data_IF_517702667039
#
_entry.id   IF_517702667039
#
_cell.length_a   1.000
_cell.length_b   1.000
_cell.length_c   1.000
_cell.angle_alpha   90.00
_cell.angle_beta   90.00
_cell.angle_gamma   90.00
#
_symmetry.space_group_name_H-M   'P 1'
#
loop_
_entity.id
_entity.type
_entity.pdbx_description
1 polymer ?
#
# COMPACT_ATOMS: atom_id res chain seq x y z
N UNK A 1 -22.07 19.41 -8.95
CA UNK A 1 -21.76 19.79 -7.80
C UNK A 1 -21.82 19.31 -6.29
N UNK A 2 -22.80 18.62 -5.99
CA UNK A 2 -23.10 17.84 -5.01
C UNK A 2 -21.79 16.65 -4.58
N UNK A 3 -21.49 15.67 -5.93
CA UNK A 3 -20.30 15.24 -5.84
C UNK A 3 -18.84 15.89 -5.07
N UNK A 4 -18.65 16.73 -5.72
CA UNK A 4 -17.43 17.66 -5.60
C UNK A 4 -17.76 18.12 -4.24
N UNK A 5 -19.03 18.79 -3.44
CA UNK A 5 -18.26 19.21 -2.31
C UNK A 5 -18.21 18.02 -1.38
N UNK A 6 -19.05 16.84 -1.63
CA UNK A 6 -18.93 15.85 -0.62
C UNK A 6 -17.31 15.35 -0.58
N UNK A 7 -17.24 15.53 -2.18
CA UNK A 7 -15.20 14.91 -1.65
C UNK A 7 -14.79 16.04 -1.19
N UNK A 8 -14.59 17.59 -1.12
CA UNK A 8 -14.04 17.98 -0.04
C UNK A 8 -14.34 17.79 1.36
N UNK A 9 -15.44 17.93 1.60
CA UNK A 9 -15.64 17.65 2.91
C UNK A 9 -15.34 15.80 3.62
N UNK A 10 -15.05 14.74 2.43
CA UNK A 10 -14.91 13.55 2.80
C UNK A 10 -12.99 13.98 2.48
N UNK A 11 -12.46 14.09 2.16
CA UNK A 11 -11.23 13.94 1.39
C UNK A 11 -10.40 14.86 2.52
N UNK A 12 -11.16 16.15 2.94
CA UNK A 12 -10.14 16.80 4.36
C UNK A 12 -10.37 16.17 5.29
N UNK A 13 -11.68 15.41 5.82
CA UNK A 13 -11.74 14.63 6.85
C UNK A 13 -10.63 13.55 7.37
N UNK A 14 -10.41 12.75 5.63
CA UNK A 14 -9.55 11.86 5.82
C UNK A 14 -8.11 11.51 5.53
N UNK A 15 -7.40 12.47 4.63
CA UNK A 15 -6.20 12.89 4.18
C UNK A 15 -5.89 14.31 4.93
N UNK A 16 -6.29 14.84 5.96
CA UNK A 16 -5.70 15.99 6.86
C UNK A 16 -4.54 16.01 7.19
N UNK A 17 -3.81 14.61 7.80
CA UNK A 17 -2.74 14.38 8.03
C UNK A 17 -1.59 14.78 7.06
N UNK A 18 -1.67 15.01 5.73
CA UNK A 18 -1.15 15.32 4.85
C UNK A 18 -0.13 16.76 5.38
N UNK A 19 -1.71 18.07 5.92
CA UNK A 19 -1.00 18.75 5.96
C UNK A 19 0.21 19.24 7.20
N UNK A 20 0.44 17.69 7.72
CA UNK A 20 1.96 17.94 8.61
C UNK A 20 3.39 17.87 7.95
N UNK A 21 3.06 17.76 6.67
CA UNK A 21 3.81 16.84 5.74
C UNK A 21 4.01 18.20 5.21
N UNK A 22 2.96 18.77 4.27
CA UNK A 22 2.67 19.80 2.99
C UNK A 22 1.60 20.45 3.12
N UNK A 23 1.48 21.40 3.63
CA UNK A 23 -0.01 21.91 3.77
C UNK A 23 -0.84 22.80 2.28
N UNK A 24 0.27 23.46 1.75
CA UNK A 24 0.24 23.47 0.06
C UNK A 24 -0.46 22.22 -0.64
N UNK A 25 0.14 20.44 -0.06
CA UNK A 25 -0.04 19.75 -0.92
C UNK A 25 -1.10 18.72 -0.79
N UNK A 26 -1.76 19.47 1.03
CA UNK A 26 -3.01 18.60 1.20
C UNK A 26 -4.03 19.56 0.36
N UNK A 27 -4.20 20.62 0.35
CA UNK A 27 -4.76 21.47 -0.49
C UNK A 27 -5.33 20.99 -1.62
N UNK A 28 -3.79 20.59 -2.60
CA UNK A 28 -4.24 19.78 -4.27
C UNK A 28 -4.64 19.06 -3.55
N UNK A 29 -4.13 17.73 -3.21
CA UNK A 29 -4.69 16.64 -2.73
C UNK A 29 -5.99 16.47 -2.71
N UNK A 30 -6.58 16.98 -1.79
CA UNK A 30 -7.83 17.21 -1.00
C UNK A 30 -9.24 17.67 -2.85
N UNK A 31 -8.65 18.46 -3.33
CA UNK A 31 -9.17 19.56 -4.62
C UNK A 31 -9.03 18.02 -5.63
N UNK A 32 -7.86 17.34 -5.97
CA UNK A 32 -7.93 16.64 -7.06
C UNK A 32 -8.45 15.18 -6.72
N UNK A 33 -8.99 14.92 -5.47
CA UNK A 33 -9.78 13.22 -5.17
C UNK A 33 -11.14 14.16 -5.53
N UNK A 34 -11.30 15.81 -4.60
CA UNK A 34 -12.85 16.01 -5.13
C UNK A 34 -13.16 15.89 -6.43
N UNK A 35 -12.58 16.32 -7.14
CA UNK A 35 -12.55 16.35 -8.64
C UNK A 35 -12.97 14.81 -9.31
N UNK A 36 -12.54 13.64 -8.69
CA UNK A 36 -13.04 12.51 -9.12
C UNK A 36 -13.83 12.37 -8.52
N UNK A 37 -14.35 12.48 -7.13
CA UNK A 37 -15.67 12.37 -6.77
C UNK A 37 -16.69 12.78 -7.38
N UNK A 38 -16.46 13.89 -7.99
CA UNK A 38 -17.35 14.87 -8.55
C UNK A 38 -17.95 14.20 -9.82
N UNK A 39 -16.77 13.96 -10.57
CA UNK A 39 -16.96 13.33 -11.97
C UNK A 39 -17.50 11.91 -11.38
N UNK A 40 -17.51 11.41 -10.81
CA UNK A 40 -18.02 10.10 -10.38
C UNK A 40 -19.62 9.85 -10.19
N UNK A 41 -19.92 10.63 -9.50
CA UNK A 41 -21.37 11.27 -9.62
C UNK A 41 -22.10 11.99 -10.53
N UNK A 42 -21.33 12.80 -11.45
CA UNK A 42 -21.75 13.81 -12.53
C UNK A 42 -22.11 12.25 -13.24
N UNK A 43 -21.39 10.97 -13.39
CA UNK A 43 -21.32 10.20 -14.45
C UNK A 43 -23.02 9.51 -13.93
N UNK A 44 -22.78 9.17 -12.75
CA UNK A 44 -24.12 8.30 -12.24
C UNK A 44 -25.29 9.31 -12.56
N UNK A 45 -24.81 10.07 -12.67
CA UNK A 45 -26.30 10.93 -12.57
C UNK A 45 -27.00 10.98 -14.31
N UNK A 46 -26.20 11.28 -15.14
CA UNK A 46 -26.08 11.50 -16.49
C UNK A 46 -26.75 9.91 -16.84
N UNK A 47 -26.04 8.90 -16.94
CA UNK A 47 -26.48 7.13 -16.50
C UNK A 47 -28.07 7.21 -16.29
N UNK A 48 -28.34 7.94 -14.60
CA UNK A 48 -29.61 7.59 -14.07
C UNK A 48 -30.94 8.72 -14.69
N UNK A 49 -30.11 9.62 -15.36
CA UNK A 49 -30.74 10.73 -16.06
C UNK A 49 -31.47 9.78 -17.46
N UNK A 50 -30.45 9.29 -18.56
CA UNK A 50 -30.85 8.67 -19.44
C UNK A 50 -32.05 7.24 -19.60
N UNK A 51 -31.25 6.57 -18.42
CA UNK A 51 -31.86 5.16 -18.35
C UNK A 51 -32.73 5.15 -17.10
N UNK A 52 -33.50 6.43 -16.61
CA UNK A 52 -34.15 6.77 -15.48
C UNK A 52 -33.37 5.23 -13.76
N UNK A 53 -34.49 4.95 -12.82
CA UNK A 53 -34.00 4.04 -12.27
C UNK A 53 -33.14 2.99 -12.10
N UNK A 54 -33.46 2.21 -13.56
CA UNK A 54 -32.54 1.41 -14.21
C UNK A 54 -30.95 1.90 -14.05
N UNK A 55 -31.11 3.08 -14.25
CA UNK A 55 -29.51 3.57 -14.61
C UNK A 55 -28.48 3.87 -13.54
N UNK A 56 -28.65 3.55 -12.05
CA UNK A 56 -28.24 3.64 -10.84
C UNK A 56 -27.56 1.75 -10.90
N UNK A 57 -28.16 0.84 -11.13
CA UNK A 57 -27.31 -0.13 -11.46
C UNK A 57 -25.77 -0.10 -12.30
N UNK A 58 -25.67 0.86 -13.23
CA UNK A 58 -24.50 1.36 -13.80
C UNK A 58 -23.18 2.07 -12.47
N UNK A 59 -24.16 2.33 -11.52
CA UNK A 59 -22.83 3.22 -10.45
C UNK A 59 -21.83 2.00 -9.96
N UNK A 60 -21.79 0.96 -10.10
CA UNK A 60 -20.69 0.12 -9.37
C UNK A 60 -19.31 0.40 -10.14
N UNK A 61 -19.80 0.14 -11.76
CA UNK A 61 -19.42 0.15 -12.84
C UNK A 61 -18.44 1.40 -13.02
N UNK A 62 -18.94 2.38 -13.02
CA UNK A 62 -18.71 3.81 -13.10
C UNK A 62 -17.82 4.47 -11.82
N UNK A 63 -17.59 3.64 -10.57
CA UNK A 63 -17.16 3.81 -9.34
C UNK A 63 -15.74 3.21 -9.34
N UNK A 64 -15.81 2.11 -9.85
CA UNK A 64 -14.71 0.85 -9.74
C UNK A 64 -13.70 1.84 -10.96
N UNK A 65 -14.49 2.36 -12.25
CA UNK A 65 -14.07 3.03 -13.68
C UNK A 65 -13.31 4.00 -13.34
N UNK A 66 -13.41 5.05 -12.15
CA UNK A 66 -12.87 6.37 -11.62
C UNK A 66 -12.14 5.92 -10.82
N UNK A 67 -11.91 4.92 -10.01
CA UNK A 67 -11.12 4.68 -8.97
C UNK A 67 -9.64 4.40 -10.24
N UNK A 68 -9.77 3.46 -10.95
CA UNK A 68 -8.77 2.45 -11.55
C UNK A 68 -8.36 3.51 -12.55
N UNK A 69 -9.35 4.70 -13.31
CA UNK A 69 -8.34 5.74 -13.63
C UNK A 69 -7.72 6.65 -12.76
N UNK A 70 -8.19 6.68 -11.49
CA UNK A 70 -7.37 7.54 -10.61
C UNK A 70 -6.30 6.93 -9.98
N UNK A 71 -5.87 5.83 -10.35
CA UNK A 71 -4.77 5.13 -9.78
C UNK A 71 -3.89 5.24 -11.04
N UNK A 72 -4.14 5.44 -12.16
CA UNK A 72 -2.93 5.34 -13.53
C UNK A 72 -1.95 6.93 -13.51
N UNK A 73 -0.79 6.38 -13.91
CA UNK A 73 -0.08 7.47 -14.39
C UNK A 73 0.93 7.88 -13.33
N UNK A 74 1.59 9.08 -13.04
CA UNK A 74 2.44 9.84 -12.54
C UNK A 74 1.94 10.61 -11.25
N UNK A 75 0.88 10.52 -11.34
CA UNK A 75 -0.31 11.32 -11.07
C UNK A 75 -1.30 10.80 -10.01
N UNK A 76 -1.22 9.20 -10.55
CA UNK A 76 -2.28 8.28 -9.80
C UNK A 76 -2.25 8.64 -7.97
N UNK A 77 -3.50 8.69 -7.29
CA UNK A 77 -3.93 8.99 -5.80
C UNK A 77 -4.48 8.02 -5.93
N UNK A 78 -4.33 6.62 -5.43
CA UNK A 78 -5.38 5.99 -5.15
C UNK A 78 -5.63 5.81 -3.46
N UNK A 79 -5.26 6.73 -2.73
CA UNK A 79 -5.80 6.73 -1.62
C UNK A 79 -7.55 6.93 -0.92
N UNK A 80 -7.99 6.38 0.10
CA UNK A 80 -9.25 5.83 0.44
C UNK A 80 -10.22 5.40 -0.69
N UNK A 81 -9.30 3.99 -1.11
CA UNK A 81 -10.24 3.25 -2.11
C UNK A 81 -11.53 2.96 -1.35
N UNK A 82 -12.79 2.40 -2.00
CA UNK A 82 -13.56 1.98 -0.75
C UNK A 82 -13.72 0.68 -0.92
N UNK A 83 -12.75 -0.04 -1.53
CA UNK A 83 -12.32 -1.76 -0.83
C UNK A 83 -11.66 -1.95 0.35
N UNK A 84 -10.86 -0.76 0.07
CA UNK A 84 -9.62 -0.63 1.71
C UNK A 84 -10.46 -0.45 2.43
N UNK A 85 -11.12 -0.23 2.97
CA UNK A 85 -13.01 -0.50 4.55
C UNK A 85 -12.79 -1.52 4.57
N UNK A 86 -12.34 -2.23 4.26
CA UNK A 86 -13.32 -3.96 4.38
C UNK A 86 -12.13 -5.48 4.62
N UNK A 87 -10.42 -4.34 5.21
CA UNK A 87 -9.32 -5.54 5.27
C UNK A 87 -9.81 -6.00 6.45
N UNK A 88 -10.14 -5.40 7.51
CA UNK A 88 -10.21 -6.38 8.94
C UNK A 88 -11.48 -7.45 8.24
N UNK A 89 -12.22 -7.85 7.66
CA UNK A 89 -13.32 -8.55 7.52
C UNK A 89 -12.59 -9.54 6.55
N UNK A 90 -11.82 -10.52 6.71
CA UNK A 90 -10.39 -11.23 6.07
C UNK A 90 -11.55 -12.23 5.01
N UNK A 91 -12.45 -13.19 5.51
CA UNK A 91 -13.08 -13.99 5.13
C UNK A 91 -14.10 -13.08 3.66
N UNK A 92 -14.92 -12.15 3.95
CA UNK A 92 -15.52 -11.67 2.82
C UNK A 92 -14.99 -11.04 1.74
N UNK A 93 -13.23 -11.44 1.45
CA UNK A 93 -12.48 -10.19 0.92
C UNK A 93 -11.04 -10.80 0.26
N UNK A 94 -11.47 -12.17 0.38
CA UNK A 94 -10.37 -13.32 -0.39
C UNK A 94 -10.48 -13.45 -1.99
N UNK A 95 -11.59 -13.05 -2.30
CA UNK A 95 -11.82 -12.85 -3.36
C UNK A 95 -11.30 -11.80 -4.48
N UNK A 96 -10.49 -11.00 -3.67
CA UNK A 96 -9.47 -9.88 -4.11
C UNK A 96 -8.16 -10.47 -4.99
N UNK A 97 -8.03 -12.16 -4.66
CA UNK A 97 -7.37 -12.68 -4.88
C UNK A 97 -7.04 -13.24 -6.87
N UNK A 98 -8.76 -12.69 -7.21
CA UNK A 98 -9.59 -12.69 -8.27
C UNK A 98 -9.53 -11.35 -9.25
N UNK A 99 -9.77 -10.76 -8.27
CA UNK A 99 -10.57 -9.51 -9.05
C UNK A 99 -9.88 -7.84 -8.35
N UNK A 100 -8.88 -8.00 -7.60
CA UNK A 100 -8.54 -7.19 -6.93
C UNK A 100 -8.78 -6.34 -5.54
N UNK A 101 -8.32 -5.25 -5.47
CA UNK A 101 -9.31 -4.02 -4.49
C UNK A 101 -10.50 -3.65 -5.15
N UNK A 102 -10.33 -3.57 -6.50
CA UNK A 102 -11.28 -3.07 -7.51
C UNK A 102 -12.43 -3.70 -7.79
N UNK A 103 -12.39 -4.98 -7.43
CA UNK A 103 -13.51 -6.09 -7.37
C UNK A 103 -14.49 -6.01 -5.93
N UNK A 104 -13.68 -5.43 -5.10
CA UNK A 104 -14.18 -5.04 -3.27
C UNK A 104 -14.70 -3.72 -3.59
N UNK A 105 -14.50 -2.76 -3.96
CA UNK A 105 -15.22 -1.62 -4.07
C UNK A 105 -16.54 -1.73 -4.97
N UNK A 106 -16.65 -2.40 -5.77
CA UNK A 106 -17.37 -2.83 -7.17
C UNK A 106 -18.60 -3.39 -6.01
N UNK A 107 -18.09 -4.97 -5.88
CA UNK A 107 -18.94 -4.95 -4.55
C UNK A 107 -19.97 -4.57 -3.03
N UNK A 108 -19.17 -3.61 -2.79
CA UNK A 108 -19.63 -2.36 -2.07
C UNK A 108 -20.58 -1.47 -1.92
N UNK A 109 -20.24 -0.75 -3.71
CA UNK A 109 -20.77 -0.15 -4.34
C UNK A 109 -22.63 -1.11 -4.67
N UNK A 110 -22.72 -1.83 -5.33
CA UNK A 110 -23.22 -3.26 -5.33
C UNK A 110 -24.13 -3.19 -4.27
N UNK A 111 -23.74 -3.60 -2.96
CA UNK A 111 -24.36 -4.29 -1.76
C UNK A 111 -25.33 -3.07 -1.36
N UNK A 112 -24.81 -1.74 -1.43
CA UNK A 112 -25.83 -0.59 -1.23
C UNK A 112 -26.57 -0.26 -2.30
N UNK A 113 -26.51 -0.56 -3.52
CA UNK A 113 -27.62 -0.24 -4.51
C UNK A 113 -28.94 -1.79 -3.97
N UNK A 114 -28.58 -2.92 -3.49
CA UNK A 114 -29.16 -3.57 -3.16
C UNK A 114 -29.91 -3.33 -1.81
N UNK A 115 -29.63 -3.03 -0.90
CA UNK A 115 -29.98 -2.12 0.29
C UNK A 115 -31.17 -1.22 -0.19
N UNK A 116 -30.60 -0.78 -1.02
CA UNK A 116 -31.86 0.56 -1.42
C UNK A 116 -32.32 0.17 -2.44
N UNK A 117 -32.83 -0.62 -3.15
CA UNK A 117 -33.58 -1.52 -3.73
C UNK A 117 -34.49 -2.13 -2.61
N UNK A 118 -34.34 -3.05 -1.60
CA UNK A 118 -34.88 -3.50 -0.84
C UNK A 118 -35.53 -2.41 0.27
N UNK A 119 -35.19 -1.16 0.73
CA UNK A 119 -35.51 -0.37 1.10
C UNK A 119 -36.76 -0.02 0.97
N UNK A 120 -36.86 0.88 -0.59
CA UNK A 120 -37.61 1.05 -1.58
C UNK A 120 -39.25 0.43 -2.00
N UNK A 121 -38.73 -1.39 -2.22
CA UNK A 121 -39.65 -1.93 -3.09
C UNK A 121 -39.74 -3.40 -2.05
N UNK A 122 -38.87 -3.66 -1.29
CA UNK A 122 -39.00 -4.37 0.01
C UNK A 122 -39.08 -6.45 -1.14
N UNK A 123 -38.36 -6.27 -2.25
CA UNK A 123 -38.68 -7.40 -3.17
C UNK A 123 -38.13 -8.70 -2.42
N UNK A 124 -38.77 -9.63 -2.57
CA UNK A 124 -37.59 -10.97 -2.56
C UNK A 124 -36.50 -11.49 -3.26
N UNK A 125 -36.54 -11.00 -4.51
CA UNK A 125 -35.33 -11.23 -5.36
C UNK A 125 -33.56 -10.37 -4.16
N UNK A 126 -34.25 -8.75 -4.31
CA UNK A 126 -33.32 -8.19 -3.54
C UNK A 126 -32.93 -8.58 -2.48
N UNK A 127 -33.66 -9.01 -1.48
CA UNK A 127 -33.45 -9.95 -0.33
C UNK A 127 -32.51 -11.46 -0.41
N UNK A 128 -32.62 -11.95 -1.64
CA UNK A 128 -31.85 -13.13 -1.97
C UNK A 128 -30.60 -12.68 -2.58
N UNK A 129 -30.43 -11.75 -3.45
CA UNK A 129 -29.44 -11.07 -3.89
C UNK A 129 -28.31 -10.64 -2.69
N UNK A 130 -28.91 -9.41 -1.61
CA UNK A 130 -28.62 -9.54 -0.29
C UNK A 130 -27.68 -10.79 0.50
N UNK A 131 -28.25 -11.83 0.62
CA UNK A 131 -28.08 -13.15 1.14
C UNK A 131 -26.55 -13.33 0.42
N UNK A 132 -26.98 -13.58 -1.18
CA UNK A 132 -26.09 -14.26 -2.08
C UNK A 132 -24.71 -13.29 -1.74
N UNK A 133 -24.50 -11.68 -1.80
CA UNK A 133 -23.94 -11.03 -1.87
C UNK A 133 -22.76 -11.16 -0.97
N UNK A 134 -22.65 -11.82 0.84
CA UNK A 134 -22.50 -12.15 1.50
C UNK A 134 -21.91 -13.15 2.02
N UNK A 135 -22.72 -14.36 0.99
CA UNK A 135 -22.72 -15.84 1.41
C UNK A 135 -21.79 -16.49 0.58
N UNK A 136 -21.88 -16.09 -0.57
CA UNK A 136 -20.64 -15.93 -2.00
C UNK A 136 -19.37 -16.09 -1.79
N UNK A 137 -18.91 -14.66 -1.16
CA UNK A 137 -17.44 -14.08 -0.96
C UNK A 137 -17.32 -14.92 0.23
N UNK A 138 -18.15 -14.99 1.60
CA UNK A 138 -17.64 -15.45 2.51
C UNK A 138 -17.13 -17.07 2.26
N UNK A 139 -18.00 -17.74 2.24
CA UNK A 139 -17.61 -19.18 1.22
C UNK A 139 -16.38 -19.17 0.45
N UNK A 140 -16.09 -18.50 -0.48
CA UNK A 140 -15.31 -18.25 -1.32
C UNK A 140 -13.24 -18.16 0.00
N UNK A 141 -14.02 -17.43 0.42
CA UNK A 141 -12.71 -16.47 1.39
C UNK A 141 -12.31 -17.75 3.22
N UNK A 142 -13.63 -18.42 3.65
CA UNK A 142 -13.34 -19.65 4.52
C UNK A 142 -12.53 -20.55 3.47
N UNK A 143 -12.89 -21.05 2.39
CA UNK A 143 -12.00 -22.16 1.42
C UNK A 143 -10.61 -21.87 1.38
N UNK A 144 -10.52 -19.96 1.51
CA UNK A 144 -8.98 -19.86 0.79
C UNK A 144 -8.11 -19.93 1.82
N UNK A 145 -8.80 -19.15 2.97
CA UNK A 145 -8.34 -18.97 3.85
C UNK A 145 -8.08 -20.48 4.90
N UNK A 146 -8.59 -21.89 4.45
CA UNK A 146 -7.99 -23.25 4.95
C UNK A 146 -7.05 -23.54 4.41
N UNK A 147 -7.04 -23.42 2.90
CA UNK A 147 -5.34 -23.16 2.40
C UNK A 147 -4.16 -23.22 3.19
N UNK A 148 -3.46 -24.75 2.96
CA UNK A 148 -1.99 -24.70 3.40
C UNK A 148 -0.87 -24.26 2.40
N UNK A 149 -0.18 -23.16 3.00
CA UNK A 149 1.02 -22.65 2.40
C UNK A 149 2.02 -23.01 2.45
N UNK A 150 2.83 -24.23 2.11
CA UNK A 150 4.13 -24.38 1.94
C UNK A 150 4.17 -25.27 3.76
N UNK A 151 5.47 -26.03 3.45
CA UNK A 151 5.59 -26.81 5.16
C UNK A 151 6.87 -25.99 6.15
N UNK A 152 7.80 -25.04 4.97
CA UNK A 152 8.67 -24.59 5.55
C UNK A 152 8.51 -23.24 6.00
N UNK A 153 8.72 -23.00 7.20
CA UNK A 153 8.47 -21.74 7.88
C UNK A 153 9.81 -20.92 7.55
N UNK A 154 9.67 -20.32 7.41
CA UNK A 154 10.93 -18.92 7.86
C UNK A 154 10.60 -17.80 8.82
N UNK A 155 11.61 -17.71 9.27
CA UNK A 155 11.08 -16.89 11.31
C UNK A 155 12.06 -15.64 10.18
N UNK A 156 10.97 -14.46 10.41
CA UNK A 156 11.72 -13.49 10.17
C UNK A 156 11.67 -12.08 11.35
N UNK A 157 12.52 -11.42 11.25
CA UNK A 157 12.46 -10.50 11.92
C UNK A 157 12.12 -8.74 11.63
N UNK A 158 11.73 -7.98 12.00
CA UNK A 158 11.58 -6.86 11.34
C UNK A 158 12.12 -5.50 12.15
N UNK A 159 12.92 -4.95 12.46
CA UNK A 159 13.90 -4.30 13.25
C UNK A 159 12.86 -2.62 12.74
N UNK A 160 12.40 -1.99 14.00
CA UNK A 160 11.89 -0.79 14.18
C UNK A 160 12.11 0.18 14.80
N UNK A 161 13.94 0.70 14.34
CA UNK A 161 14.77 1.84 15.59
C UNK A 161 14.32 2.48 16.02
N UNK A 162 12.76 3.05 15.38
CA UNK A 162 11.84 4.34 16.10
C UNK A 162 12.82 5.49 16.05
N UNK A 163 13.65 5.62 14.73
CA UNK A 163 14.58 7.19 14.93
C UNK A 163 13.62 7.68 13.93
N UNK A 164 13.86 9.19 14.65
CA UNK A 164 13.50 10.85 14.29
C UNK A 164 14.19 10.35 12.66
N UNK A 165 13.16 11.48 11.89
CA UNK A 165 12.85 11.37 10.66
C UNK A 165 14.71 12.35 10.35
N UNK A 166 14.63 13.00 10.76
CA UNK A 166 15.60 14.20 10.83
C UNK A 166 16.91 13.67 11.61
N UNK A 167 16.76 13.08 12.72
CA UNK A 167 18.46 12.30 13.24
C UNK A 167 19.15 11.43 12.22
N UNK A 168 18.23 10.74 11.48
CA UNK A 168 19.11 10.21 10.41
C UNK A 168 20.05 11.03 9.37
N UNK A 169 19.80 11.90 9.22
CA UNK A 169 20.50 13.10 8.68
C UNK A 169 21.66 13.79 9.28
N UNK A 170 21.05 13.69 10.43
CA UNK A 170 22.61 14.77 11.34
C UNK A 170 23.28 14.04 12.58
N UNK A 171 22.97 12.60 12.79
CA UNK A 171 23.77 11.96 13.09
C UNK A 171 24.60 10.53 12.89
N UNK A 172 25.51 10.39 13.08
CA UNK A 172 26.89 8.82 12.84
C UNK A 172 25.62 8.18 12.69
N UNK A 173 25.88 7.30 11.15
CA UNK A 173 25.29 6.14 11.02
C UNK A 173 25.47 4.93 12.12
N UNK A 174 26.47 4.90 12.72
CA UNK A 174 27.35 3.71 14.04
C UNK A 174 25.97 3.94 14.58
N UNK A 175 25.31 5.60 15.33
CA UNK A 175 24.54 5.59 16.07
C UNK A 175 23.23 4.36 15.90
N UNK A 176 23.03 4.73 14.72
CA UNK A 176 21.30 3.87 14.15
C UNK A 176 21.88 2.52 14.22
N UNK A 177 23.11 2.26 13.24
CA UNK A 177 23.47 0.95 13.29
C UNK A 177 23.89 -0.16 14.80
N UNK A 178 23.76 0.86 15.88
CA UNK A 178 23.94 -0.04 17.05
C UNK A 178 22.54 -0.51 17.34
N UNK A 179 21.73 0.19 17.29
CA UNK A 179 20.41 -0.12 17.41
C UNK A 179 19.85 -1.01 16.71
N UNK A 180 20.39 -0.92 15.41
CA UNK A 180 19.44 -2.35 14.15
C UNK A 180 20.27 -3.29 14.72
N UNK A 181 21.76 -3.21 14.87
CA UNK A 181 22.34 -4.13 15.36
C UNK A 181 22.07 -5.05 16.53
N UNK A 182 21.71 -4.18 17.46
CA UNK A 182 21.01 -5.11 18.76
C UNK A 182 19.57 -5.58 18.95
N UNK A 183 18.69 -5.05 17.91
CA UNK A 183 17.55 -5.09 17.50
C UNK A 183 17.52 -6.72 16.47
N UNK A 184 18.74 -6.68 15.40
CA UNK A 184 19.06 -8.05 15.06
C UNK A 184 19.39 -9.08 15.50
N UNK A 185 20.56 -9.00 16.50
CA UNK A 185 20.96 -9.69 17.44
C UNK A 185 19.72 -10.63 18.16
N UNK A 186 18.82 -10.12 19.08
CA UNK A 186 17.61 -10.19 19.75
C UNK A 186 17.21 -10.69 18.41
N UNK A 187 16.42 -10.70 17.29
CA UNK A 187 15.49 -11.63 16.59
C UNK A 187 16.38 -12.53 16.15
N UNK A 188 17.69 -13.01 15.90
CA UNK A 188 18.15 -14.23 15.37
C UNK A 188 17.97 -14.97 16.67
N UNK A 189 18.25 -14.16 17.79
CA UNK A 189 18.34 -15.15 18.78
C UNK A 189 17.23 -15.74 19.07
N UNK A 190 16.27 -14.99 18.89
CA UNK A 190 14.68 -15.26 19.05
C UNK A 190 14.13 -16.64 17.64
N UNK A 191 15.20 -16.94 17.03
CA UNK A 191 15.40 -17.72 15.53
C UNK A 191 15.19 -17.22 14.16
N UNK A 192 15.13 -15.74 14.05
CA UNK A 192 15.06 -15.69 12.93
C UNK A 192 16.23 -15.71 11.89
N UNK A 193 15.74 -16.35 11.08
CA UNK A 193 16.68 -16.35 9.78
C UNK A 193 16.98 -15.66 8.84
N UNK A 194 16.08 -14.16 8.44
CA UNK A 194 16.22 -13.21 7.93
C UNK A 194 15.68 -11.89 8.98
N UNK A 195 16.52 -10.98 8.58
CA UNK A 195 16.21 -9.58 9.98
C UNK A 195 15.47 -8.72 8.33
N UNK A 196 14.60 -8.43 8.01
CA UNK A 196 14.44 -6.77 7.98
C UNK A 196 14.35 -5.29 8.16
N UNK A 197 14.98 -4.39 7.46
CA UNK A 197 14.95 -3.32 7.98
C UNK A 197 14.34 -2.29 7.20
N UNK A 198 14.18 -1.06 7.72
CA UNK A 198 13.23 -0.01 7.18
C UNK A 198 13.90 -0.01 5.86
N UNK A 199 12.77 1.51 5.02
CA UNK A 199 13.51 1.96 4.07
C UNK A 199 14.75 3.08 4.28
N UNK A 200 15.56 3.40 3.78
CA UNK A 200 16.99 4.18 3.61
C UNK A 200 17.43 3.89 5.28
N UNK A 201 17.70 2.82 5.92
CA UNK A 201 18.20 2.30 7.21
C UNK A 201 19.66 2.66 7.46
N UNK A 202 19.99 2.43 6.11
CA UNK A 202 21.69 3.06 5.81
C UNK A 202 21.84 3.58 5.02
N UNK A 203 22.26 5.04 5.39
CA UNK A 203 22.29 6.22 4.51
C UNK A 203 23.70 6.05 3.46
N UNK A 204 23.60 5.22 2.59
CA UNK A 204 25.00 4.86 1.87
C UNK A 204 24.43 4.47 0.38
N UNK A 205 25.65 5.13 -0.14
CA UNK A 205 25.69 4.00 -1.77
C UNK A 205 26.49 2.84 -2.03
N UNK A 206 26.42 1.83 -1.89
CA UNK A 206 27.22 0.55 -1.37
C UNK A 206 28.34 0.53 -2.73
N UNK A 207 27.92 0.90 -4.12
CA UNK A 207 28.85 0.76 -4.74
C UNK A 207 30.15 2.02 -4.89
N UNK A 208 29.66 2.95 -3.43
CA UNK A 208 30.88 4.12 -3.83
C UNK A 208 32.37 3.53 -2.74
N UNK A 209 33.20 3.35 -3.32
CA UNK A 209 34.26 3.67 -1.97
C UNK A 209 34.02 3.99 -0.93
N UNK A 210 33.97 5.12 -0.63
CA UNK A 210 33.51 5.98 0.30
C UNK A 210 32.96 5.32 1.34
N UNK A 211 31.75 4.23 1.14
CA UNK A 211 30.76 4.06 1.63
C UNK A 211 30.86 2.07 1.60
N UNK A 212 31.79 2.01 1.75
CA UNK A 212 32.55 0.55 1.52
C UNK A 212 32.26 -0.03 3.39
N UNK A 213 32.61 0.97 4.19
CA UNK A 213 32.79 1.25 5.33
C UNK A 213 31.31 0.31 6.29
N UNK A 214 30.05 1.03 5.51
CA UNK A 214 28.74 0.77 5.55
C UNK A 214 28.48 -0.65 5.31
N UNK A 215 28.81 -0.75 4.13
CA UNK A 215 28.53 -2.08 3.31
C UNK A 215 28.95 -3.20 4.22
N UNK A 216 29.97 -2.97 4.61
CA UNK A 216 31.15 -3.99 5.73
C UNK A 216 30.58 -3.97 6.86
N UNK A 217 29.77 -3.28 7.84
CA UNK A 217 29.61 -3.62 9.01
C UNK A 217 28.02 -4.05 8.62
N UNK A 218 27.23 -4.18 7.44
CA UNK A 218 25.94 -4.98 7.64
C UNK A 218 26.36 -6.74 7.08
N UNK A 219 27.24 -6.21 6.36
CA UNK A 219 27.73 -7.81 5.56
C UNK A 219 28.50 -8.42 6.81
N UNK A 220 29.47 -7.50 7.44
CA UNK A 220 30.05 -8.90 8.68
C UNK A 220 28.93 -9.07 9.95
N UNK A 221 28.38 -8.07 10.18
CA UNK A 221 26.89 -8.27 10.86
C UNK A 221 25.97 -9.92 10.68
N UNK A 222 26.23 -9.86 9.18
CA UNK A 222 25.10 -11.13 8.27
C UNK A 222 26.02 -12.31 8.60
N UNK A 223 27.17 -12.24 8.32
CA UNK A 223 28.35 -13.28 8.33
C UNK A 223 28.34 -13.95 9.87
N UNK A 224 28.55 -12.82 10.70
CA UNK A 224 28.76 -13.29 12.38
C UNK A 224 27.66 -13.87 12.70
N UNK A 225 26.11 -13.66 12.66
CA UNK A 225 25.04 -14.61 13.29
C UNK A 225 24.87 -15.15 12.14
N UNK A 226 25.05 -15.74 10.55
CA UNK A 226 24.52 -16.54 10.07
C UNK A 226 23.36 -16.00 9.14
N UNK A 227 22.78 -15.26 9.55
CA UNK A 227 21.33 -14.96 8.63
C UNK A 227 21.41 -13.32 8.11
N UNK A 228 20.77 -13.64 6.81
CA UNK A 228 19.92 -12.85 5.72
C UNK A 228 19.69 -11.41 6.43
N UNK A 229 20.40 -10.34 5.87
CA UNK A 229 19.96 -8.93 6.17
C UNK A 229 19.38 -8.22 5.04
N UNK A 230 17.89 -7.92 4.77
CA UNK A 230 17.36 -7.18 4.22
C UNK A 230 17.02 -5.98 4.63
N UNK A 231 17.63 -4.25 3.88
CA UNK A 231 18.03 -2.87 3.91
C UNK A 231 17.87 -2.42 3.18
N UNK A 232 17.23 -0.99 3.39
CA UNK A 232 17.05 0.34 2.97
C UNK A 232 18.04 1.00 2.38
N UNK A 233 18.34 0.86 1.00
CA UNK A 233 19.46 2.17 1.06
C UNK A 233 19.78 2.86 -0.05
N UNK A 234 20.17 4.09 -0.16
CA UNK A 234 20.64 4.59 -1.96
C UNK A 234 21.15 3.59 -2.95
N UNK A 235 20.76 3.83 -3.89
CA UNK A 235 21.85 3.02 -5.18
C UNK A 235 21.96 4.56 -6.49
N UNK A 236 23.45 4.21 -6.88
CA UNK A 236 24.02 5.31 -8.00
C UNK A 236 24.20 4.49 -9.00
N UNK A 237 23.85 4.64 -9.95
CA UNK A 237 23.60 4.17 -11.43
C UNK A 237 24.77 5.40 -11.84
N UNK A 238 26.02 5.26 -12.31
CA UNK A 238 27.02 5.89 -12.67
C UNK A 238 27.23 5.53 -14.29
N UNK A 239 26.81 6.42 -15.28
CA UNK A 239 26.62 6.77 -16.60
C UNK A 239 25.95 8.36 -16.63
N UNK A 240 26.03 8.74 -17.84
CA UNK A 240 25.26 9.58 -18.24
C UNK A 240 23.91 9.37 -19.15
N UNK A 241 22.79 9.78 -18.55
CA UNK A 241 22.68 10.69 -16.96
C UNK A 241 22.69 10.16 -15.82
N UNK A 242 23.43 10.39 -14.84
CA UNK A 242 23.11 9.87 -13.54
C UNK A 242 22.09 9.38 -12.98
N UNK A 243 21.56 8.61 -12.47
CA UNK A 243 20.43 8.24 -11.87
C UNK A 243 20.80 7.67 -10.38
N UNK A 244 19.87 8.25 -9.25
CA UNK A 244 19.57 8.13 -7.78
C UNK A 244 18.52 7.18 -7.90
N UNK A 245 18.30 6.16 -6.96
CA UNK A 245 17.12 5.30 -6.54
C UNK A 245 17.23 5.19 -5.32
N UNK A 246 16.10 5.45 -4.83
CA UNK A 246 15.70 4.52 -3.27
C UNK A 246 15.97 2.98 -3.63
N UNK A 247 16.47 2.33 -2.55
CA UNK A 247 17.14 0.89 -3.39
C UNK A 247 16.66 -0.28 -1.70
N UNK A 248 16.93 -0.99 -1.96
CA UNK A 248 16.80 -2.29 -1.24
C UNK A 248 17.58 -3.27 -1.58
N UNK A 249 18.28 -3.98 -0.50
CA UNK A 249 19.69 -4.91 -0.86
C UNK A 249 19.23 -6.07 0.08
N UNK A 250 19.57 -7.37 -0.30
CA UNK A 250 20.12 -8.22 0.33
C UNK A 250 21.41 -8.91 0.45
N UNK A 251 21.92 -8.73 2.15
CA UNK A 251 22.83 -8.91 2.67
C UNK A 251 22.43 -10.72 2.85
N UNK A 252 23.46 -11.52 2.33
CA UNK A 252 23.38 -12.86 2.76
C UNK A 252 24.63 -13.53 3.05
N UNK A 253 24.57 -14.62 4.31
CA UNK A 253 26.39 -14.61 4.68
C UNK A 253 26.85 -15.55 4.38
N UNK A 254 28.04 -15.16 4.34
CA UNK A 254 29.39 -15.75 3.55
C UNK A 254 29.43 -15.66 1.35
N UNK A 255 27.92 -14.55 1.31
CA UNK A 255 28.42 -14.17 0.25
C UNK A 255 28.13 -12.49 -0.18
N UNK A 256 29.35 -11.87 -0.78
CA UNK A 256 29.59 -10.53 -1.00
C UNK A 256 28.82 -9.58 -1.56
N UNK A 257 28.23 -10.49 -3.39
CA UNK A 257 27.21 -9.95 -3.91
C UNK A 257 25.85 -9.79 -3.77
N UNK A 258 25.39 -8.67 -3.89
CA UNK A 258 24.23 -7.96 -3.40
C UNK A 258 23.30 -8.29 -4.14
N UNK A 259 22.48 -8.97 -3.61
CA UNK A 259 20.76 -8.86 -4.47
C UNK A 259 20.43 -7.14 -4.07
N UNK A 260 19.37 -6.82 -5.35
CA UNK A 260 18.99 -5.07 -5.30
C UNK A 260 17.43 -4.91 -5.91
N UNK A 261 17.13 -4.37 -5.45
CA UNK A 261 15.42 -4.10 -5.96
C UNK A 261 15.66 -1.98 -6.18
N UNK A 262 15.36 -1.55 -7.32
CA UNK A 262 15.45 -0.60 -7.02
C UNK A 262 13.96 0.21 -7.83
N UNK A 263 13.25 1.47 -6.68
CA UNK A 263 12.08 1.54 -6.67
C UNK A 263 11.58 2.38 -7.85
N UNK A 264 10.22 1.50 -8.31
CA UNK A 264 9.57 1.70 -9.73
C UNK A 264 9.21 2.91 -9.41
N UNK A 265 8.51 3.33 -8.77
CA UNK A 265 7.13 4.12 -8.33
C UNK A 265 7.58 5.36 -7.55
N UNK A 266 7.89 6.93 -7.99
CA UNK A 266 8.12 7.52 -7.23
C UNK A 266 7.16 8.68 -6.42
N UNK A 267 6.99 8.80 -5.36
CA UNK A 267 5.91 10.01 -4.79
C UNK A 267 6.54 11.05 -5.29
N UNK A 268 5.49 11.42 -6.10
CA UNK A 268 5.28 12.42 -6.69
C UNK A 268 5.46 14.13 -6.10
N UNK A 269 6.86 14.46 -6.60
CA UNK A 269 7.27 15.96 -5.67
C UNK A 269 7.78 15.68 -4.14
N UNK A 270 8.06 14.58 -4.32
CA UNK A 270 8.73 14.17 -2.47
C UNK A 270 10.03 13.26 -2.96
N UNK A 271 10.35 12.75 -4.16
CA UNK A 271 11.33 11.93 -5.18
C UNK A 271 11.26 12.37 -6.15
#
# INVERSE_FOLDING_TARGET
LAGFKYGVAYFTATIYWIAWITPPGVLAAVFYMALWRGLTVYLISVVTHRFGSGGLWGAPFIWVGIEYVSSLGDLGFPWVLLGASQVSYLPLIQYADLVGIFGISFWLVLVNLVLLSLWRKRTVAAGVSLVALFLLPTLYGLDRMSATYGSEVLRVGVAQPNLEPLAKEFRPFETHFAVLKGQTINAVEDGARLVVWPETAVPAYFHLRVNQHYRDLVQNLSDSLGAHIYTGANHLEIGPPRKTFNASFLFSPGRTELSRYDKIRLVPFGE
#
